data_IF_772566355961
#
_entry.id   IF_772566355961
#
_cell.length_a   1.000
_cell.length_b   1.000
_cell.length_c   1.000
_cell.angle_alpha   90.00
_cell.angle_beta   90.00
_cell.angle_gamma   90.00
#
_symmetry.space_group_name_H-M   'P 1'
#
loop_
_entity.id
_entity.type
_entity.pdbx_description
1 polymer ?
#
# COMPACT_ATOMS: atom_id res chain seq x y z
N UNK A 1 37.48 -33.10 22.14
CA UNK A 1 36.64 -31.90 22.89
C UNK A 1 36.14 -30.32 22.33
N UNK A 2 37.37 -29.46 22.14
CA UNK A 2 36.97 -28.24 21.91
C UNK A 2 36.71 -28.12 20.37
N UNK A 3 36.83 -29.33 19.47
CA UNK A 3 36.65 -28.95 17.73
C UNK A 3 35.12 -29.07 17.50
N UNK A 4 34.65 -29.40 18.25
CA UNK A 4 32.80 -29.73 17.94
C UNK A 4 32.38 -28.95 18.62
N UNK A 5 32.92 -27.41 19.40
CA UNK A 5 31.82 -26.42 19.82
C UNK A 5 31.67 -25.35 18.63
N UNK A 6 33.36 -25.08 18.01
CA UNK A 6 33.44 -24.64 16.77
C UNK A 6 32.10 -24.81 15.82
N UNK A 7 31.75 -26.19 15.75
CA UNK A 7 31.34 -26.66 14.13
C UNK A 7 29.18 -26.41 14.36
N UNK A 8 29.45 -26.35 15.99
CA UNK A 8 27.53 -25.85 16.15
C UNK A 8 27.65 -24.38 16.11
N UNK A 9 28.21 -23.47 15.79
CA UNK A 9 28.14 -22.29 16.12
C UNK A 9 28.15 -21.85 14.56
N UNK A 10 28.53 -22.45 13.63
CA UNK A 10 28.55 -22.61 12.00
C UNK A 10 27.17 -22.36 11.52
N UNK A 11 26.38 -22.83 12.08
CA UNK A 11 25.03 -23.61 11.35
C UNK A 11 23.72 -22.87 12.02
N UNK A 12 23.75 -21.59 12.95
CA UNK A 12 22.75 -21.07 13.07
C UNK A 12 22.83 -20.03 12.51
N UNK A 13 23.49 -19.47 11.47
CA UNK A 13 23.42 -18.50 10.63
C UNK A 13 22.42 -17.91 9.39
N UNK A 14 21.31 -19.04 8.78
CA UNK A 14 20.83 -19.09 7.25
C UNK A 14 19.69 -18.31 7.67
N UNK A 15 19.16 -18.26 8.76
CA UNK A 15 17.46 -18.14 8.58
C UNK A 15 17.23 -16.29 8.99
N UNK A 16 18.26 -15.70 9.33
CA UNK A 16 18.43 -13.83 9.32
C UNK A 16 18.45 -13.41 8.03
N UNK A 17 19.13 -14.15 7.01
CA UNK A 17 19.91 -13.61 5.63
C UNK A 17 18.36 -13.34 4.57
N UNK A 18 17.59 -14.93 5.15
CA UNK A 18 16.57 -14.61 3.99
C UNK A 18 15.36 -14.20 4.26
N UNK A 19 14.72 -13.57 5.65
CA UNK A 19 13.94 -12.89 6.09
C UNK A 19 14.75 -11.07 5.54
N UNK A 20 15.91 -11.06 5.96
CA UNK A 20 16.27 -9.71 5.32
C UNK A 20 16.09 -9.05 3.72
N UNK A 21 16.07 -10.62 2.98
CA UNK A 21 16.09 -10.64 1.91
C UNK A 21 14.61 -10.80 1.41
N UNK A 22 13.89 -11.44 1.40
CA UNK A 22 12.44 -11.53 1.52
C UNK A 22 11.75 -10.22 1.79
N UNK A 23 12.02 -9.69 3.25
CA UNK A 23 12.12 -7.65 3.51
C UNK A 23 12.71 -6.89 2.24
N UNK A 24 13.54 -6.91 1.91
CA UNK A 24 14.06 -6.18 0.59
C UNK A 24 13.61 -6.13 -0.48
N UNK A 25 13.31 -7.73 -1.36
CA UNK A 25 12.27 -7.78 -2.13
C UNK A 25 11.13 -7.23 -2.17
N UNK A 26 9.99 -7.30 -1.13
CA UNK A 26 8.87 -6.96 -0.89
C UNK A 26 8.77 -5.02 -0.84
N UNK A 27 9.78 -4.58 -0.40
CA UNK A 27 9.81 -3.12 -0.53
C UNK A 27 10.63 -2.74 -1.70
N UNK A 28 11.40 -3.37 -2.58
CA UNK A 28 11.59 -3.17 -3.81
C UNK A 28 10.40 -2.68 -4.46
N UNK A 29 9.69 -3.79 -4.69
CA UNK A 29 9.00 -3.73 -5.14
C UNK A 29 7.33 -3.24 -5.20
N UNK A 30 7.26 -3.15 -3.96
CA UNK A 30 6.31 -1.55 -3.58
C UNK A 30 6.68 -0.34 -3.97
N UNK A 31 7.80 -0.26 -3.72
CA UNK A 31 8.33 1.19 -4.71
C UNK A 31 8.07 1.24 -5.73
N UNK A 32 8.42 0.13 -6.84
CA UNK A 32 8.52 0.14 -8.08
C UNK A 32 6.87 0.15 -8.31
N UNK A 33 5.97 -0.30 -7.84
CA UNK A 33 4.31 -0.04 -7.97
C UNK A 33 4.21 0.85 -7.50
N UNK A 34 4.17 1.89 -6.50
CA UNK A 34 4.17 3.34 -6.26
C UNK A 34 5.00 3.85 -7.34
N UNK A 35 6.26 4.30 -7.76
CA UNK A 35 6.53 4.89 -8.86
C UNK A 35 5.62 4.93 -10.34
N UNK A 36 5.09 3.59 -10.33
CA UNK A 36 4.57 3.34 -11.63
C UNK A 36 3.03 4.05 -11.09
N UNK A 37 2.78 4.09 -10.44
CA UNK A 37 1.84 5.12 -10.24
C UNK A 37 1.76 6.62 -10.29
N UNK A 38 2.92 7.08 -9.69
CA UNK A 38 3.29 8.47 -9.74
C UNK A 38 3.83 8.77 -11.24
N UNK A 39 4.39 7.79 -11.87
CA UNK A 39 4.91 7.84 -13.77
C UNK A 39 3.07 7.72 -14.62
N UNK A 40 2.46 7.49 -13.52
CA UNK A 40 1.18 7.14 -14.74
C UNK A 40 1.35 5.75 -15.63
N UNK A 41 2.45 5.17 -15.34
CA UNK A 41 2.42 3.61 -15.93
C UNK A 41 1.82 2.66 -16.06
N UNK A 42 0.55 2.55 -16.86
CA UNK A 42 -0.65 2.04 -16.85
C UNK A 42 -0.57 0.19 -16.99
N UNK A 43 0.96 -0.02 -17.83
CA UNK A 43 1.31 -0.99 -17.97
C UNK A 43 2.12 -1.52 -16.94
N UNK A 44 3.15 -0.84 -16.45
CA UNK A 44 3.60 -1.27 -15.11
C UNK A 44 2.87 -1.61 -13.85
N UNK A 45 1.81 -1.00 -13.99
CA UNK A 45 1.22 -0.81 -13.10
C UNK A 45 0.55 -1.96 -12.51
N UNK A 46 0.05 -2.91 -14.05
CA UNK A 46 -0.82 -3.61 -14.06
C UNK A 46 0.20 -4.82 -13.82
N UNK A 47 1.62 -4.61 -13.79
CA UNK A 47 2.12 -6.14 -13.77
C UNK A 47 2.49 -5.80 -12.46
N UNK A 48 2.15 -5.24 -11.44
CA UNK A 48 2.01 -5.23 -9.86
C UNK A 48 0.51 -5.74 -9.57
N UNK A 49 -0.24 -5.70 -10.34
CA UNK A 49 -1.67 -5.95 -9.39
C UNK A 49 -2.33 -7.24 -9.65
N UNK A 50 -3.26 -7.81 -8.80
CA UNK A 50 -3.21 -8.99 -8.64
C UNK A 50 -4.40 -9.58 -10.53
N UNK A 51 -3.62 -10.87 -10.93
CA UNK A 51 -4.53 -11.06 -11.84
C UNK A 51 -5.89 -11.12 -12.15
N UNK A 52 -6.76 -10.97 -10.68
CA UNK A 52 -8.19 -10.87 -10.59
C UNK A 52 -8.49 -9.19 -11.46
N UNK A 53 -7.61 -8.65 -11.04
CA UNK A 53 -7.51 -6.94 -11.71
C UNK A 53 -7.26 -7.03 -13.01
N UNK A 54 -6.71 -7.76 -13.80
CA UNK A 54 -5.81 -7.73 -15.16
C UNK A 54 -6.77 -9.14 -16.01
N UNK A 55 -7.42 -9.93 -15.37
CA UNK A 55 -8.23 -10.57 -16.20
C UNK A 55 -9.51 -10.48 -17.05
N UNK A 56 -10.00 -9.07 -16.22
CA UNK A 56 -11.27 -8.20 -16.91
C UNK A 56 -11.10 -7.42 -18.19
N UNK A 57 -11.89 -7.23 -19.33
CA UNK A 57 -11.46 -6.30 -20.05
C UNK A 57 -11.54 -4.89 -19.47
N UNK A 58 -12.48 -5.14 -18.61
CA UNK A 58 -13.34 -3.61 -18.02
C UNK A 58 -12.08 -3.09 -16.93
N UNK A 59 -11.12 -3.92 -16.54
CA UNK A 59 -10.44 -3.54 -15.64
C UNK A 59 -9.41 -2.92 -15.22
N UNK A 60 -9.13 -2.59 -16.85
CA UNK A 60 -7.51 -1.73 -17.16
C UNK A 60 -8.18 -0.20 -17.73
N UNK A 61 -9.42 0.17 -18.01
CA UNK A 61 -9.87 1.41 -17.91
C UNK A 61 -9.94 2.18 -16.35
N UNK A 62 -10.97 0.95 -15.47
CA UNK A 62 -10.91 1.47 -14.27
C UNK A 62 -9.39 1.64 -13.40
N UNK A 63 -8.48 0.66 -13.69
CA UNK A 63 -7.38 0.88 -12.64
C UNK A 63 -6.64 2.32 -13.56
N UNK A 64 -6.99 2.53 -14.74
CA UNK A 64 -6.34 4.12 -15.64
C UNK A 64 -7.06 4.93 -14.84
N UNK A 65 -8.07 5.01 -14.62
CA UNK A 65 -8.77 5.87 -14.41
C UNK A 65 -8.87 6.37 -13.04
N UNK A 66 -8.56 5.20 -11.74
CA UNK A 66 -8.29 5.20 -10.45
C UNK A 66 -6.92 5.94 -10.42
N UNK A 67 -6.01 5.29 -10.85
CA UNK A 67 -4.58 5.47 -10.78
C UNK A 67 -4.16 7.01 -11.59
N UNK A 68 -4.43 7.42 -12.44
CA UNK A 68 -4.81 8.85 -12.84
C UNK A 68 -4.79 9.64 -12.39
N UNK A 69 -6.00 9.48 -11.33
CA UNK A 69 -6.22 10.31 -10.20
C UNK A 69 -5.53 10.51 -8.39
N UNK A 70 -4.83 9.57 -9.09
CA UNK A 70 -3.48 9.25 -7.64
C UNK A 70 -1.98 9.81 -8.02
N UNK A 71 -1.88 9.51 -9.79
CA UNK A 71 -0.69 10.42 -10.23
C UNK A 71 -0.94 11.32 -10.82
N UNK A 72 -1.66 12.62 -11.20
CA UNK A 72 -1.83 13.77 -11.88
C UNK A 72 -1.72 14.80 -10.58
N UNK A 73 -0.32 15.40 -11.24
CA UNK A 73 -0.18 16.58 -10.40
C UNK A 73 -1.19 17.70 -10.40
N UNK A 74 -2.14 17.56 -11.47
CA UNK A 74 -3.22 18.97 -11.67
C UNK A 74 -4.46 18.61 -11.13
N UNK A 75 -4.59 16.85 -10.60
CA UNK A 75 -5.98 16.89 -10.33
C UNK A 75 -6.43 17.21 -8.62
N UNK A 76 -4.99 18.47 -8.22
CA UNK A 76 -5.37 19.00 -6.92
C UNK A 76 -4.64 17.82 -5.76
N UNK A 77 -4.58 16.43 -5.72
CA UNK A 77 -4.24 15.41 -4.89
C UNK A 77 -2.53 14.75 -5.41
N UNK A 78 -1.45 15.19 -4.16
CA UNK A 78 -0.42 14.28 -4.98
C UNK A 78 -0.31 13.85 -3.42
N UNK A 79 0.48 12.51 -3.58
CA UNK A 79 1.03 11.95 -2.58
C UNK A 79 2.82 12.03 -2.94
N UNK A 80 3.28 12.05 -1.77
CA UNK A 80 4.77 12.68 -1.78
C UNK A 80 5.62 11.71 -0.30
N UNK A 81 6.71 11.46 -0.08
CA UNK A 81 7.46 11.29 0.73
C UNK A 81 6.91 9.50 1.32
N UNK A 82 6.74 8.70 0.28
CA UNK A 82 6.38 7.56 0.74
C UNK A 82 7.31 6.77 1.14
N UNK A 83 7.30 6.07 2.17
CA UNK A 83 7.76 5.54 3.40
C UNK A 83 7.69 3.93 3.66
N UNK A 84 8.00 2.88 3.18
CA UNK A 84 7.30 1.39 3.56
C UNK A 84 8.73 1.59 5.34
N UNK A 85 7.80 0.73 6.36
CA UNK A 85 7.83 1.49 7.39
C UNK A 85 8.27 -0.46 8.05
N UNK A 86 7.13 -1.39 7.95
CA UNK A 86 7.10 -2.85 8.05
C UNK A 86 5.79 -3.30 7.60
N UNK A 87 6.32 -4.78 7.26
CA UNK A 87 5.58 -5.76 6.63
C UNK A 87 5.46 -6.68 7.97
N UNK A 88 4.11 -7.37 7.55
CA UNK A 88 3.74 -8.45 8.44
C UNK A 88 4.33 -9.82 8.54
N UNK A 89 4.23 -10.55 9.10
CA UNK A 89 4.59 -11.96 9.34
C UNK A 89 3.46 -12.98 8.05
N UNK A 90 4.07 -13.80 7.69
CA UNK A 90 4.05 -14.33 5.98
C UNK A 90 2.52 -15.21 6.24
N UNK A 91 1.90 -15.33 5.99
CA UNK A 91 0.39 -16.40 5.77
C UNK A 91 0.43 -16.77 4.50
N UNK A 92 0.52 -17.88 4.52
CA UNK A 92 -0.10 -19.17 3.59
C UNK A 92 -1.64 -19.51 3.31
N UNK A 93 -1.68 -19.04 1.74
CA UNK A 93 -2.99 -19.78 1.68
C UNK A 93 -3.04 -20.13 -0.06
N UNK A 94 -3.28 -21.58 0.11
CA UNK A 94 -3.72 -22.30 -1.56
C UNK A 94 -1.80 -22.17 -2.08
N UNK A 95 -1.48 -21.84 -3.03
CA UNK A 95 -0.16 -21.68 -3.68
C UNK A 95 -0.07 -20.09 -3.15
N UNK A 96 -0.34 -19.28 -2.53
CA UNK A 96 0.10 -17.86 -2.64
C UNK A 96 0.13 -17.58 -1.09
N UNK A 97 1.26 -16.61 -0.95
CA UNK A 97 1.74 -16.18 0.06
C UNK A 97 1.51 -14.33 0.44
N UNK A 98 0.96 -14.25 1.46
CA UNK A 98 0.19 -13.18 2.11
C UNK A 98 1.24 -12.64 3.26
N UNK A 99 1.48 -10.97 3.25
CA UNK A 99 1.62 -10.09 3.89
C UNK A 99 0.93 -8.69 3.82
N UNK A 100 0.58 -7.93 5.08
CA UNK A 100 0.44 -6.58 4.87
C UNK A 100 1.83 -5.93 4.70
N UNK A 101 1.69 -4.56 4.13
CA UNK A 101 2.71 -3.15 3.65
C UNK A 101 2.08 -2.47 4.55
N UNK A 102 2.78 -1.77 5.40
CA UNK A 102 2.78 -0.59 5.97
C UNK A 102 3.67 0.75 5.76
N UNK A 103 3.07 1.69 4.99
CA UNK A 103 3.86 2.75 4.59
C UNK A 103 3.51 4.29 5.27
N UNK A 104 4.84 5.10 5.39
CA UNK A 104 4.18 6.81 5.45
C UNK A 104 3.76 7.49 4.53
N UNK A 105 3.16 8.27 4.21
CA UNK A 105 3.37 9.49 3.18
C UNK A 105 2.87 10.57 3.86
N UNK A 106 2.96 11.81 2.68
CA UNK A 106 2.69 13.14 2.71
C UNK A 106 1.68 13.44 1.54
N UNK A 107 0.29 13.59 2.14
CA UNK A 107 -0.55 13.73 0.77
C UNK A 107 -0.84 15.32 1.08
N UNK A 108 -0.76 16.01 0.09
CA UNK A 108 -1.17 17.62 -0.31
C UNK A 108 -2.13 17.46 -1.26
N UNK A 109 -3.23 18.29 -1.01
CA UNK A 109 -4.35 18.60 -1.34
C UNK A 109 -4.12 20.12 -1.50
N UNK A 110 -4.77 20.87 -2.90
CA UNK A 110 -4.09 21.98 -3.52
C UNK A 110 -5.72 22.25 -3.33
N UNK A 111 -6.36 23.20 -2.87
CA UNK A 111 -7.58 24.36 -2.78
C UNK A 111 -7.63 25.26 -3.73
N UNK A 112 -7.02 25.18 -4.61
CA UNK A 112 -7.37 26.34 -5.89
C UNK A 112 -8.36 26.33 -6.81
N UNK A 113 -9.03 25.45 -6.63
CA UNK A 113 -10.13 25.22 -7.31
C UNK A 113 -11.47 26.13 -6.32
N UNK A 114 -12.24 26.87 -6.80
CA UNK A 114 -13.05 27.81 -6.33
C UNK A 114 -14.08 27.54 -5.89
N UNK A 115 -14.54 25.89 -6.20
CA UNK A 115 -15.56 24.85 -5.60
C UNK A 115 -15.09 24.32 -4.33
N UNK A 116 -13.53 24.35 -4.11
CA UNK A 116 -12.89 24.08 -2.71
C UNK A 116 -13.27 24.65 -1.40
N UNK A 117 -14.11 23.65 -0.83
CA UNK A 117 -14.41 24.01 0.85
C UNK A 117 -13.50 23.37 1.52
N UNK A 118 -12.46 24.08 2.25
CA UNK A 118 -11.44 23.88 2.98
C UNK A 118 -11.52 23.30 4.66
N UNK A 119 -12.85 23.71 5.04
CA UNK A 119 -13.62 22.82 6.32
C UNK A 119 -14.10 21.50 5.97
N UNK A 120 -14.91 21.77 4.69
CA UNK A 120 -15.18 19.93 4.69
C UNK A 120 -14.05 19.12 4.49
N UNK A 121 -12.94 20.23 3.91
CA UNK A 121 -11.58 18.86 3.41
C UNK A 121 -10.98 18.76 4.89
N UNK A 122 -10.63 19.82 5.54
CA UNK A 122 -10.40 19.05 6.78
C UNK A 122 -10.81 18.22 7.75
N UNK A 123 -12.44 18.34 7.98
CA UNK A 123 -13.54 17.37 8.58
C UNK A 123 -13.25 15.96 7.32
N UNK A 124 -13.08 15.74 6.35
CA UNK A 124 -13.05 14.05 5.87
C UNK A 124 -11.67 14.06 6.21
N UNK A 125 -10.22 14.74 6.05
CA UNK A 125 -9.44 14.01 6.46
C UNK A 125 -8.85 13.95 7.74
N UNK A 126 -9.13 15.05 8.79
CA UNK A 126 -9.52 15.21 10.06
C UNK A 126 -9.94 13.78 10.72
N UNK A 127 -10.64 12.70 10.27
CA UNK A 127 -11.56 11.84 10.35
C UNK A 127 -10.75 10.53 9.77
N UNK A 128 -10.55 10.49 8.30
CA UNK A 128 -9.64 9.06 7.76
C UNK A 128 -8.21 9.16 8.56
N UNK A 129 -7.50 10.34 8.88
CA UNK A 129 -6.27 10.31 8.77
C UNK A 129 -6.19 10.97 10.37
N UNK A 130 -6.91 11.45 11.12
CA UNK A 130 -6.98 11.92 12.26
C UNK A 130 -6.57 13.53 12.22
N UNK A 131 -7.15 14.13 13.44
CA UNK A 131 -6.79 15.84 12.79
C UNK A 131 -5.47 15.98 13.47
N UNK A 132 -4.61 15.32 14.25
CA UNK A 132 -3.01 15.91 14.48
C UNK A 132 -2.22 15.54 13.20
N UNK A 133 -2.79 14.71 12.23
CA UNK A 133 -1.92 14.90 11.03
C UNK A 133 -2.33 15.58 10.13
N UNK A 134 -2.94 16.41 10.44
CA UNK A 134 -3.74 17.43 8.95
C UNK A 134 -3.61 18.37 9.03
N UNK A 135 -2.99 19.40 8.65
CA UNK A 135 -2.62 20.62 8.72
C UNK A 135 -3.32 21.35 7.55
N UNK A 136 -3.49 22.61 7.95
CA UNK A 136 -4.44 23.20 6.50
C UNK A 136 -3.15 24.48 6.56
N UNK A 137 -2.46 24.97 4.83
CA UNK A 137 -1.70 26.20 4.72
C UNK A 137 -2.21 27.03 4.05
N UNK A 138 -3.00 28.33 4.73
CA UNK A 138 -3.87 28.83 4.20
C UNK A 138 -2.98 29.95 3.22
N UNK A 139 -1.99 30.17 4.14
CA UNK A 139 -0.88 30.96 2.77
C UNK A 139 -0.60 30.22 1.57
N UNK A 140 -1.20 28.94 1.54
CA UNK A 140 -0.55 28.07 0.03
C UNK A 140 -1.40 27.90 -0.74
N UNK A 141 -3.13 27.68 0.55
CA UNK A 141 -4.04 27.41 -0.47
C UNK A 141 -3.90 25.77 -0.50
N UNK A 142 -3.14 25.16 0.40
CA UNK A 142 -3.06 24.03 0.70
C UNK A 142 -3.24 23.12 2.02
N UNK A 143 -4.05 21.54 1.65
CA UNK A 143 -3.86 21.34 3.19
C UNK A 143 -2.81 19.91 2.68
N UNK A 144 -1.98 19.44 3.93
CA UNK A 144 -0.90 18.50 4.29
C UNK A 144 -1.58 17.77 5.08
N UNK A 145 -1.70 15.99 5.12
CA UNK A 145 -1.70 15.17 5.44
C UNK A 145 -0.47 14.90 5.73
N UNK A 146 -0.25 13.91 7.20
CA UNK A 146 1.06 12.54 7.34
C UNK A 146 0.49 11.48 7.47
N UNK A 147 0.36 10.48 6.84
CA UNK A 147 -0.29 9.04 7.12
C UNK A 147 0.45 7.75 7.44
N UNK A 148 -0.22 7.44 7.64
CA UNK A 148 0.43 5.54 7.64
C UNK A 148 -1.03 5.37 6.59
N UNK A 149 -0.37 4.25 5.93
CA UNK A 149 -1.64 3.30 5.63
C UNK A 149 -0.78 1.91 5.21
N UNK A 150 -1.80 0.68 4.92
CA UNK A 150 -1.13 -0.13 4.29
C UNK A 150 -2.11 -0.88 3.08
N UNK A 151 -0.89 -2.10 2.31
CA UNK A 151 -1.90 -3.37 1.32
C UNK A 151 -1.73 -4.08 1.64
N UNK A 152 -2.34 -5.28 1.11
CA UNK A 152 -2.00 -6.64 0.94
C UNK A 152 -1.30 -6.72 0.01
N UNK A 153 0.03 -7.42 0.46
CA UNK A 153 1.14 -8.00 -1.10
C UNK A 153 0.74 -9.28 -1.15
N UNK A 154 0.83 -9.64 -1.95
CA UNK A 154 0.77 -11.61 -2.32
C UNK A 154 1.79 -12.14 -3.26
N UNK A 155 2.37 -12.73 -3.27
CA UNK A 155 2.93 -13.50 -4.70
C UNK A 155 3.01 -15.03 -4.49
N UNK A 156 2.81 -15.61 -5.87
CA UNK A 156 3.20 -17.09 -5.97
C UNK A 156 4.70 -17.84 -5.82
N UNK A 157 4.64 -18.90 -5.66
CA UNK A 157 5.87 -19.70 -5.77
C UNK A 157 6.73 -20.06 -7.01
N UNK A 158 5.93 -19.75 -8.28
CA UNK A 158 6.67 -19.64 -9.20
C UNK A 158 7.04 -18.10 -10.22
N UNK A 159 6.53 -16.74 -9.30
CA UNK A 159 6.96 -15.92 -9.44
C UNK A 159 7.33 -14.85 -8.81
N UNK A 160 8.42 -14.26 -8.85
CA UNK A 160 9.53 -13.58 -7.56
C UNK A 160 9.00 -11.90 -7.45
N UNK A 161 8.35 -11.85 -8.35
CA UNK A 161 7.68 -10.46 -7.86
C UNK A 161 6.60 -10.02 -6.92
N UNK A 162 6.36 -9.47 -5.83
CA UNK A 162 5.29 -8.81 -5.12
C UNK A 162 4.20 -8.68 -5.66
N UNK A 163 3.09 -8.57 -5.79
CA UNK A 163 1.90 -7.95 -6.25
C UNK A 163 1.09 -7.21 -5.20
N UNK A 164 0.50 -6.15 -5.37
CA UNK A 164 -0.26 -5.29 -4.22
C UNK A 164 -1.70 -5.00 -4.55
N UNK A 165 -2.49 -5.10 -3.71
CA UNK A 165 -3.79 -4.74 -3.59
C UNK A 165 -3.98 -3.25 -2.32
N UNK A 166 -4.12 -1.99 -2.64
CA UNK A 166 -4.75 -1.35 -1.77
C UNK A 166 -6.00 -1.70 -0.70
N UNK A 167 -6.04 -1.47 0.73
CA UNK A 167 -6.72 -2.08 1.13
C UNK A 167 -8.21 -1.22 1.39
N UNK A 168 -8.15 0.09 0.25
CA UNK A 168 -9.09 0.93 -0.20
C UNK A 168 -9.53 0.48 -1.23
N UNK A 169 -8.85 0.06 -2.11
CA UNK A 169 -9.41 -0.94 -2.94
C UNK A 169 -10.34 -2.17 -2.81
N UNK A 170 -10.04 -2.73 -1.75
CA UNK A 170 -11.01 -3.61 -1.38
C UNK A 170 -12.45 -3.91 -1.98
N UNK A 171 -12.96 -3.07 -1.74
CA UNK A 171 -14.29 -3.11 -2.10
C UNK A 171 -15.00 -3.01 -3.75
N UNK A 172 -13.57 -3.22 -4.10
CA UNK A 172 -13.96 -3.29 -5.84
C UNK A 172 -13.79 -5.15 -5.57
N UNK A 173 -13.24 -5.53 -4.69
CA UNK A 173 -13.72 -7.20 -4.78
C UNK A 173 -13.12 -8.22 -3.71
N UNK A 174 -14.11 -8.00 -3.36
CA UNK A 174 -14.86 -8.64 -1.70
C UNK A 174 -13.80 -10.20 -1.43
N UNK A 175 -13.87 -11.09 -3.21
CA UNK A 175 -13.13 -12.30 -3.03
C UNK A 175 -11.58 -12.38 -3.29
N UNK A 176 -10.83 -11.46 -3.74
CA UNK A 176 -9.84 -12.03 -3.83
C UNK A 176 -8.56 -12.09 -2.10
N UNK A 177 -9.05 -11.16 -1.21
CA UNK A 177 -8.10 -11.53 -0.14
C UNK A 177 -8.98 -12.64 0.53
N UNK A 178 -8.01 -13.72 0.71
CA UNK A 178 -9.35 -14.94 1.90
C UNK A 178 -9.21 -13.95 3.17
N UNK A 179 -10.73 -14.28 3.79
CA UNK A 179 -10.60 -14.75 5.04
C UNK A 179 -9.54 -14.40 6.15
N UNK A 180 -9.31 -15.83 6.03
CA UNK A 180 -7.78 -16.15 6.74
C UNK A 180 -6.57 -15.13 6.57
N UNK A 181 -6.85 -14.07 6.08
CA UNK A 181 -5.35 -13.15 5.50
C UNK A 181 -6.08 -12.38 5.89
N UNK A 182 -6.99 -11.49 5.95
CA UNK A 182 -8.26 -10.51 6.48
C UNK A 182 -8.43 -10.77 8.13
N UNK A 183 -8.54 -11.53 8.92
CA UNK A 183 -8.09 -11.97 10.01
C UNK A 183 -6.73 -11.87 10.64
N UNK A 184 -5.92 -12.35 10.16
CA UNK A 184 -4.47 -12.59 10.53
C UNK A 184 -4.06 -10.87 10.43
N UNK A 185 -4.28 -10.17 9.31
CA UNK A 185 -3.73 -8.57 9.36
C UNK A 185 -5.06 -7.16 9.55
N UNK A 186 -5.08 -7.12 10.59
CA UNK A 186 -5.74 -5.50 10.32
C UNK A 186 -4.77 -4.71 10.02
N UNK A 187 -5.30 -4.25 8.55
CA UNK A 187 -4.69 -3.30 8.04
C UNK A 187 -5.58 -1.78 8.00
N UNK A 188 -5.37 -1.01 8.29
CA UNK A 188 -5.98 0.49 9.05
C UNK A 188 -7.05 0.79 7.86
N UNK A 189 -8.44 0.51 7.67
CA UNK A 189 -9.44 0.92 6.68
C UNK A 189 -9.50 2.08 7.50
N UNK A 190 -9.34 3.78 6.46
CA UNK A 190 -10.37 4.26 6.99
C UNK A 190 -11.54 4.44 7.48
N UNK A 191 -11.49 4.68 8.49
CA UNK A 191 -12.77 4.69 9.60
C UNK A 191 -14.43 4.89 9.68
N UNK A 192 -14.78 5.65 8.06
CA UNK A 192 -15.91 6.07 7.62
C UNK A 192 -16.57 5.09 7.57
N UNK A 193 -16.63 3.65 7.15
CA UNK A 193 -17.33 2.62 7.03
C UNK A 193 -17.74 1.78 8.23
N UNK A 194 -17.56 1.89 9.43
CA UNK A 194 -18.00 0.92 10.72
C UNK A 194 -19.41 1.60 10.72
N UNK A 195 -19.68 2.46 10.21
CA UNK A 195 -20.98 3.60 10.72
C UNK A 195 -21.79 3.18 9.39
N UNK A 196 -22.00 2.61 8.36
CA UNK A 196 -22.26 2.06 7.46
C UNK A 196 -23.00 0.84 7.23
N UNK A 197 -22.77 -0.21 8.03
CA UNK A 197 -22.88 -1.15 7.85
C UNK A 197 -23.61 -1.97 9.01
#
# INVERSE_FOLDING_TARGET
MKKIVLLSLLFMTPATAYLQWEMSSIYRDASGYFQAILDQDVEKIMTYLHPAFTDSPESEEIIAEYFYTLGDPESGIQFKDISFQSASDIVKHKNLSYRAVFFRFTLLVNLDDEDADPDLWLEMLGQQYGEKNVKHHVDKGQITVNGVDGMYAFKNSENETWKFINAQALYLMEDIIPEVVLNAFAVPLAEWRVSNL
#
